data_IF_465264006884
#
_entry.id   IF_465264006884
#
_cell.length_a   1.000
_cell.length_b   1.000
_cell.length_c   1.000
_cell.angle_alpha   90.00
_cell.angle_beta   90.00
_cell.angle_gamma   90.00
#
_symmetry.space_group_name_H-M   'P 1'
#
loop_
_entity.id
_entity.type
_entity.pdbx_description
1 polymer ?
#
# COMPACT_ATOMS: atom_id res chain seq x y z
N UNK A 1 -5.33 23.82 24.40
CA UNK A 1 -6.02 22.44 25.03
C UNK A 1 -6.27 21.78 23.36
N UNK A 2 -5.28 20.12 23.28
CA UNK A 2 -5.61 19.72 22.81
C UNK A 2 -6.63 18.65 23.49
N UNK A 3 -8.21 18.27 22.63
CA UNK A 3 -9.05 17.68 22.81
C UNK A 3 -8.99 16.16 21.49
N UNK A 4 -8.74 15.17 22.28
CA UNK A 4 -9.04 13.80 21.24
C UNK A 4 -9.97 13.52 21.36
N UNK A 5 -11.25 13.42 20.45
CA UNK A 5 -12.30 12.71 20.92
C UNK A 5 -12.09 11.22 19.53
N UNK A 6 -12.54 10.38 20.43
CA UNK A 6 -12.44 8.98 19.79
C UNK A 6 -13.87 8.53 18.76
N UNK A 7 -13.98 8.43 17.97
CA UNK A 7 -15.36 7.81 17.31
C UNK A 7 -15.28 6.81 16.99
N UNK A 8 -16.35 6.07 16.44
CA UNK A 8 -16.17 4.74 16.03
C UNK A 8 -14.97 4.10 15.04
N UNK A 9 -14.56 4.91 14.02
CA UNK A 9 -13.69 4.76 13.34
C UNK A 9 -12.44 6.00 13.07
N UNK A 10 -12.12 6.73 13.93
CA UNK A 10 -11.67 7.90 13.56
C UNK A 10 -11.24 8.60 14.84
N UNK A 11 -10.27 9.19 15.01
CA UNK A 11 -9.80 10.52 16.15
C UNK A 11 -9.95 11.89 15.36
N UNK A 12 -10.66 12.42 16.46
CA UNK A 12 -11.10 13.96 16.05
C UNK A 12 -9.89 14.79 16.99
N UNK A 13 -8.82 15.59 16.52
CA UNK A 13 -7.95 16.15 16.94
C UNK A 13 -7.95 17.60 17.01
N UNK A 14 -8.83 18.25 18.18
CA UNK A 14 -9.49 19.85 18.24
C UNK A 14 -7.47 20.65 18.37
N UNK A 15 -7.02 20.95 18.03
CA UNK A 15 -5.74 21.86 17.56
C UNK A 15 -6.51 23.38 17.23
N UNK A 16 -5.84 24.25 17.89
CA UNK A 16 -5.84 25.62 17.25
C UNK A 16 -7.04 26.17 16.53
N UNK A 17 -8.75 25.52 16.37
CA UNK A 17 -9.95 25.80 16.09
C UNK A 17 -10.25 25.00 14.68
N UNK A 18 -8.92 24.16 14.02
CA UNK A 18 -9.04 23.47 13.34
C UNK A 18 -8.97 21.85 13.59
N UNK A 19 -10.61 21.48 13.51
CA UNK A 19 -10.78 19.75 13.64
C UNK A 19 -10.16 18.85 12.49
N UNK A 20 -8.98 18.21 13.22
CA UNK A 20 -8.26 17.08 12.09
C UNK A 20 -8.86 15.71 12.02
N UNK A 21 -9.77 15.56 11.33
CA UNK A 21 -9.88 13.26 11.32
C UNK A 21 -8.62 13.18 10.84
N UNK A 22 -8.30 12.47 12.28
CA UNK A 22 -6.98 11.27 12.41
C UNK A 22 -7.83 9.60 12.60
N UNK A 23 -8.05 9.49 10.80
CA UNK A 23 -8.48 7.77 10.82
C UNK A 23 -7.30 7.22 11.41
N UNK A 24 -8.02 6.13 12.40
CA UNK A 24 -7.50 5.08 12.75
C UNK A 24 -6.56 4.12 12.22
N UNK A 25 -5.47 3.78 12.68
CA UNK A 25 -4.14 2.97 11.70
C UNK A 25 -4.89 1.75 12.14
N UNK A 26 -4.96 0.97 11.25
CA UNK A 26 -5.12 -0.31 10.53
C UNK A 26 -3.99 -1.00 10.83
N UNK A 27 -3.61 -2.00 11.94
CA UNK A 27 -2.16 -1.95 12.64
C UNK A 27 -2.14 -3.04 11.26
N UNK A 28 -3.15 -3.95 11.14
CA UNK A 28 -3.04 -5.03 10.07
C UNK A 28 -3.71 -5.29 8.95
N UNK A 29 -3.29 -4.26 8.44
CA UNK A 29 -3.20 -3.39 7.18
C UNK A 29 -1.67 -3.01 6.35
N UNK A 30 -1.59 -3.60 5.48
CA UNK A 30 -0.27 -3.36 4.94
C UNK A 30 -0.67 -2.84 3.41
N UNK A 31 -0.09 -1.78 2.59
CA UNK A 31 0.22 -1.18 1.17
C UNK A 31 1.17 -1.19 0.23
N UNK A 32 1.22 -2.14 -0.73
CA UNK A 32 2.32 -1.75 -1.65
C UNK A 32 2.06 -1.20 -3.09
N UNK A 33 2.73 -0.32 -3.26
CA UNK A 33 2.75 0.43 -4.14
C UNK A 33 3.99 -0.19 -5.48
N UNK A 34 3.47 -0.16 -6.56
CA UNK A 34 4.19 -0.70 -7.40
C UNK A 34 3.93 -2.45 -7.62
N UNK A 35 3.52 -3.06 -8.61
CA UNK A 35 3.00 -4.38 -8.84
C UNK A 35 4.32 -4.95 -9.62
N UNK A 36 5.38 -4.28 -9.90
CA UNK A 36 6.28 -5.06 -11.07
C UNK A 36 6.93 -6.56 -10.35
N UNK A 37 7.90 -7.17 -10.34
CA UNK A 37 8.56 -7.95 -9.82
C UNK A 37 9.13 -8.28 -8.36
N UNK A 38 9.34 -6.86 -7.84
CA UNK A 38 10.04 -6.58 -6.72
C UNK A 38 8.56 -6.20 -5.88
N UNK A 39 7.32 -5.50 -6.02
CA UNK A 39 6.64 -5.67 -5.09
C UNK A 39 5.80 -6.84 -5.42
N UNK A 40 4.94 -7.08 -6.13
CA UNK A 40 4.49 -8.48 -6.21
C UNK A 40 5.13 -10.10 -5.79
N UNK A 41 6.85 -9.96 -5.85
CA UNK A 41 7.18 -10.34 -4.55
C UNK A 41 7.35 -10.51 -3.70
N UNK A 42 7.42 -9.06 -2.97
CA UNK A 42 7.13 -8.55 -1.07
C UNK A 42 5.78 -8.90 -1.07
N UNK A 43 4.50 -8.69 -1.72
CA UNK A 43 3.66 -9.14 -1.63
C UNK A 43 3.08 -10.33 -1.19
N UNK A 44 3.19 -11.34 -2.20
CA UNK A 44 3.15 -12.80 -1.70
C UNK A 44 3.95 -13.40 -0.28
N UNK A 45 5.41 -12.86 -0.03
CA UNK A 45 5.91 -13.27 1.02
C UNK A 45 5.16 -12.32 2.11
N UNK A 46 4.64 -10.93 1.88
CA UNK A 46 3.97 -10.52 3.16
C UNK A 46 2.30 -11.45 3.63
N UNK A 47 2.09 -12.17 2.68
CA UNK A 47 1.14 -12.56 2.78
C UNK A 47 1.01 -13.88 3.34
N UNK A 48 2.06 -14.46 2.75
CA UNK A 48 2.52 -16.03 3.77
C UNK A 48 3.21 -16.02 5.09
N UNK A 49 3.76 -14.10 5.28
CA UNK A 49 3.92 -13.90 6.72
C UNK A 49 3.10 -14.14 7.95
N UNK A 50 1.33 -14.41 7.51
CA UNK A 50 0.20 -13.86 8.40
C UNK A 50 0.22 -12.97 9.39
N UNK A 51 1.13 -11.52 9.03
CA UNK A 51 1.22 -10.45 9.68
C UNK A 51 0.19 -9.79 9.72
N UNK A 52 -0.53 -10.16 8.36
CA UNK A 52 -1.65 -8.87 8.16
C UNK A 52 -2.82 -9.68 8.04
N UNK A 53 -4.13 -8.63 7.37
CA UNK A 53 -5.24 -9.49 7.43
C UNK A 53 -5.76 -8.55 6.10
N UNK A 54 -5.30 -7.34 5.87
CA UNK A 54 -5.55 -6.58 4.98
C UNK A 54 -4.40 -6.24 4.46
N UNK A 55 -4.54 -6.37 2.86
CA UNK A 55 -3.71 -5.39 1.66
C UNK A 55 -3.86 -5.56 0.38
N UNK A 56 -3.67 -4.15 0.16
CA UNK A 56 -4.04 -3.12 -0.87
C UNK A 56 -2.71 -3.24 -2.36
N UNK A 57 -2.85 -3.47 -3.02
CA UNK A 57 -2.24 -3.37 -4.46
C UNK A 57 -2.39 -1.88 -5.15
N UNK A 58 -1.54 -1.49 -5.11
CA UNK A 58 -1.44 0.26 -6.09
C UNK A 58 -0.41 -0.11 -7.21
N UNK A 59 -1.10 0.33 -8.69
CA UNK A 59 -0.09 0.63 -9.37
C UNK A 59 -0.26 1.34 -10.47
N UNK A 60 0.36 2.08 -11.52
CA UNK A 60 -0.18 2.95 -12.44
C UNK A 60 -0.98 2.07 -13.43
N UNK A 61 -0.35 1.16 -13.59
CA UNK A 61 -1.27 0.25 -14.23
C UNK A 61 -2.48 -0.76 -13.60
N UNK A 62 -3.75 -0.30 -13.78
CA UNK A 62 -4.50 -0.88 -12.49
C UNK A 62 -5.16 -2.33 -13.01
N UNK A 63 -5.04 -2.77 -14.32
CA UNK A 63 -5.24 -4.31 -14.91
C UNK A 63 -3.70 -5.00 -14.05
N UNK A 64 -2.61 -4.49 -14.07
CA UNK A 64 -1.62 -4.94 -13.07
C UNK A 64 -1.82 -5.65 -11.51
N UNK A 65 -2.54 -4.66 -11.55
CA UNK A 65 -3.02 -4.73 -9.89
C UNK A 65 -3.71 -5.89 -9.21
N UNK A 66 -4.86 -5.84 -10.19
CA UNK A 66 -5.80 -6.51 -10.17
C UNK A 66 -5.39 -8.12 -10.31
N UNK A 67 -4.79 -8.13 -11.91
CA UNK A 67 -3.90 -9.49 -11.79
C UNK A 67 -2.97 -9.99 -11.12
N UNK A 68 -2.01 -9.40 -10.14
CA UNK A 68 -1.25 -9.68 -8.85
C UNK A 68 -1.86 -9.92 -7.66
N UNK A 69 -3.06 -8.95 -7.34
CA UNK A 69 -4.24 -9.23 -6.42
C UNK A 69 -5.25 -10.32 -6.60
N UNK A 70 -5.34 -11.24 -7.65
CA UNK A 70 -5.96 -12.22 -8.14
C UNK A 70 -5.13 -13.65 -8.00
N UNK A 71 -3.56 -13.14 -8.71
CA UNK A 71 -2.63 -14.52 -8.44
C UNK A 71 -2.16 -14.63 -6.86
N UNK A 72 -2.17 -13.60 -6.19
CA UNK A 72 -1.88 -13.93 -4.53
C UNK A 72 -2.92 -14.10 -3.83
N UNK A 73 -4.10 -13.89 -4.56
CA UNK A 73 -4.96 -14.36 -3.58
C UNK A 73 -5.06 -16.66 -4.13
N UNK A 74 -4.89 -16.90 -4.91
CA UNK A 74 -5.09 -18.28 -5.06
C UNK A 74 -3.90 -18.98 -4.23
N UNK A 75 -2.86 -18.27 -3.38
CA UNK A 75 -2.27 -18.59 -2.86
C UNK A 75 -3.05 -18.85 -1.30
N UNK A 76 -3.66 -17.98 -0.93
CA UNK A 76 -4.63 -18.14 0.55
C UNK A 76 -5.01 -19.41 1.16
N UNK A 77 -5.35 -20.43 0.33
CA UNK A 77 -5.40 -21.69 0.73
C UNK A 77 -4.51 -22.39 2.05
N UNK A 78 -3.14 -21.87 1.04
CA UNK A 78 -1.74 -22.26 1.90
C UNK A 78 -1.74 -21.39 3.09
N UNK A 79 -2.25 -20.28 3.66
CA UNK A 79 -1.77 -18.98 4.11
C UNK A 79 -2.88 -18.92 5.40
N UNK A 80 -2.81 -17.73 6.11
CA UNK A 80 -3.99 -17.07 6.57
C UNK A 80 -4.96 -16.70 5.73
N UNK A 81 -6.06 -16.30 6.27
CA UNK A 81 -7.06 -15.71 5.59
C UNK A 81 -6.20 -13.71 5.52
N UNK A 82 -6.79 -13.52 4.08
CA UNK A 82 -6.22 -12.03 3.83
C UNK A 82 -7.19 -11.34 3.35
N UNK A 83 -7.69 -10.40 2.90
CA UNK A 83 -8.03 -9.58 2.50
C UNK A 83 -7.44 -8.50 1.38
N UNK A 84 -7.15 -9.15 -0.32
CA UNK A 84 -6.24 -8.91 -1.09
C UNK A 84 -6.91 -8.17 -1.94
N UNK A 85 -6.36 -6.62 -2.64
CA UNK A 85 -7.00 -6.04 -3.73
C UNK A 85 -6.63 -5.39 -4.45
N UNK A 86 -6.61 -4.34 -5.14
CA UNK A 86 -6.52 -3.76 -5.95
C UNK A 86 -7.19 -2.44 -5.56
N UNK A 87 -6.56 -1.39 -5.16
CA UNK A 87 -7.12 -0.54 -4.48
C UNK A 87 -6.19 1.02 -5.61
N UNK A 88 -6.72 2.13 -4.56
CA UNK A 88 -6.50 3.14 -4.76
C UNK A 88 -5.91 3.99 -3.52
N UNK A 89 -5.21 4.94 -3.58
CA UNK A 89 -4.51 6.23 -2.70
C UNK A 89 -5.62 6.48 -1.50
N UNK A 90 -6.71 6.56 -1.82
CA UNK A 90 -7.20 6.52 -0.77
C UNK A 90 -7.64 5.50 0.30
N UNK A 91 -7.52 4.31 -0.48
CA UNK A 91 -7.32 3.24 0.28
C UNK A 91 -6.30 2.64 1.37
N UNK A 92 -5.42 3.91 1.47
CA UNK A 92 -3.87 3.47 1.88
C UNK A 92 -4.49 4.15 3.47
N UNK A 93 -4.84 4.85 3.33
CA UNK A 93 -4.84 6.03 4.90
C UNK A 93 -4.66 5.37 5.89
N UNK A 94 -5.36 4.84 6.21
CA UNK A 94 -5.46 3.62 7.64
C UNK A 94 -4.25 2.52 7.82
N UNK A 95 -3.57 2.74 6.58
CA UNK A 95 -2.60 1.73 6.21
C UNK A 95 -0.94 1.44 7.41
N UNK A 96 -0.79 0.52 7.91
CA UNK A 96 0.15 0.59 9.23
C UNK A 96 1.59 0.35 8.80
N UNK A 97 1.47 -0.48 7.63
CA UNK A 97 2.50 -0.51 6.87
C UNK A 97 2.30 -0.23 5.19
N UNK A 98 3.50 0.68 4.21
CA UNK A 98 3.24 1.13 2.87
C UNK A 98 4.46 1.02 2.37
N UNK A 99 4.55 0.02 1.63
CA UNK A 99 5.66 -0.84 0.70
C UNK A 99 6.02 0.17 -0.27
N UNK A 100 7.17 0.96 -1.17
CA UNK A 100 6.97 1.50 -2.29
C UNK A 100 8.27 0.90 -2.68
N UNK A 101 7.51 0.47 -4.34
CA UNK A 101 8.54 -0.27 -4.78
C UNK A 101 8.27 0.10 -6.37
N UNK A 102 7.18 1.13 -6.42
CA UNK A 102 7.17 2.25 -7.69
C UNK A 102 8.50 2.73 -8.21
N UNK A 103 8.96 2.05 -9.56
CA UNK A 103 9.85 2.70 -10.37
C UNK A 103 9.74 2.59 -11.60
N UNK A 104 10.49 2.82 -12.56
CA UNK A 104 10.89 3.01 -13.79
C UNK A 104 12.50 2.08 -14.28
N UNK A 105 11.85 1.43 -15.37
CA UNK A 105 12.61 0.32 -15.54
C UNK A 105 14.06 1.00 -16.31
N UNK A 106 15.50 0.65 -16.22
CA UNK A 106 16.52 1.14 -16.96
C UNK A 106 16.33 0.64 -18.47
N UNK A 107 16.27 1.79 -19.09
CA UNK A 107 16.43 1.14 -20.54
C UNK A 107 17.94 1.21 -21.40
N UNK A 108 17.99 0.09 -22.39
CA UNK A 108 18.99 0.18 -22.93
C UNK A 108 20.15 1.45 -23.79
N UNK A 109 20.97 1.73 -23.29
CA UNK A 109 21.66 3.33 -23.16
C UNK A 109 21.52 4.17 -22.32
N UNK A 110 20.65 3.92 -21.58
CA UNK A 110 20.15 4.96 -20.35
C UNK A 110 21.48 4.82 -19.31
N UNK A 111 21.45 6.30 -18.78
CA UNK A 111 22.09 6.83 -17.91
C UNK A 111 21.51 6.17 -16.42
N UNK A 112 22.18 6.04 -15.40
CA UNK A 112 21.67 6.21 -13.66
C UNK A 112 20.71 7.47 -13.21
N UNK A 113 21.64 8.33 -14.16
CA UNK A 113 20.84 9.74 -13.66
C UNK A 113 19.60 10.10 -14.49
N UNK A 114 19.74 9.81 -15.46
CA UNK A 114 18.23 9.60 -16.16
C UNK A 114 17.20 9.11 -15.58
N UNK A 115 17.76 7.76 -14.98
CA UNK A 115 16.73 6.77 -14.73
C UNK A 115 16.46 7.49 -12.99
N UNK A 116 16.80 7.79 -11.72
CA UNK A 116 16.76 9.18 -11.32
C UNK A 116 16.09 10.11 -11.41
N UNK A 117 16.41 10.74 -12.11
CA UNK A 117 15.50 12.08 -12.81
C UNK A 117 13.92 11.06 -12.95
N UNK A 118 13.35 10.74 -13.80
CA UNK A 118 12.74 9.52 -14.09
C UNK A 118 11.63 9.01 -12.51
N UNK A 119 12.45 8.64 -11.94
CA UNK A 119 11.55 8.02 -10.80
C UNK A 119 11.03 8.63 -9.44
N UNK A 120 12.38 10.33 -9.60
CA UNK A 120 11.72 11.17 -9.07
C UNK A 120 10.39 12.08 -9.20
N UNK A 121 10.08 12.19 -10.62
CA UNK A 121 8.41 12.55 -10.91
C UNK A 121 7.71 11.07 -10.89
N UNK A 122 7.96 10.20 -10.83
CA UNK A 122 6.96 9.06 -9.92
C UNK A 122 6.42 8.89 -8.35
#
# INVERSE_FOLDING_TARGET
>A
MKILIKTANAYICVHDRRFIMVKEVNIRKVAVIGCGFVGSTSAYTLMQSSLFSEMVLIDADRARAEGEALDIKHGLPFAKPMNIYAGDYSDIVDAAIIVITAGAAQKPGETRLDLVNKNVAI
#
